data_IF_284009391250
#
_entry.id   IF_284009391250
#
_cell.length_a   1.000
_cell.length_b   1.000
_cell.length_c   1.000
_cell.angle_alpha   90.00
_cell.angle_beta   90.00
_cell.angle_gamma   90.00
#
_symmetry.space_group_name_H-M   'P 1'
#
loop_
_entity.id
_entity.type
_entity.pdbx_description
1 polymer ?
#
# COMPACT_ATOMS: atom_id res chain seq x y z
N UNK A 1 -24.36 -19.48 26.72
CA UNK A 1 -23.95 -18.39 27.80
C UNK A 1 -24.40 -16.85 26.63
N UNK A 2 -25.56 -16.93 26.65
CA UNK A 2 -26.43 -15.75 26.11
C UNK A 2 -27.55 -14.76 26.50
N UNK A 3 -28.55 -15.71 27.48
CA UNK A 3 -29.30 -15.34 28.63
C UNK A 3 -29.15 -14.99 29.37
N UNK A 4 -28.32 -14.26 29.95
CA UNK A 4 -27.23 -13.83 31.54
C UNK A 4 -26.58 -12.46 30.95
N UNK A 5 -26.14 -12.81 30.08
CA UNK A 5 -26.07 -10.45 29.51
C UNK A 5 -26.78 -10.07 29.37
N UNK A 6 -27.79 -10.59 28.39
CA UNK A 6 -28.99 -10.05 27.94
C UNK A 6 -29.90 -9.42 29.14
N UNK A 7 -29.84 -10.60 30.43
CA UNK A 7 -30.87 -9.65 31.63
C UNK A 7 -29.75 -9.11 32.42
N UNK A 8 -28.72 -8.81 32.56
CA UNK A 8 -28.06 -8.24 33.22
C UNK A 8 -28.01 -6.86 32.75
N UNK A 9 -27.88 -6.44 31.41
CA UNK A 9 -28.29 -5.40 30.50
C UNK A 9 -29.64 -4.72 30.72
N UNK A 10 -30.80 -5.50 30.40
CA UNK A 10 -32.04 -4.76 30.99
C UNK A 10 -32.22 -4.57 32.31
N UNK A 11 -31.51 -5.10 33.59
CA UNK A 11 -31.74 -4.84 34.72
C UNK A 11 -30.79 -3.76 35.04
N UNK A 12 -29.62 -3.57 34.61
CA UNK A 12 -29.08 -2.34 34.38
C UNK A 12 -29.57 -0.51 33.94
N UNK A 13 -29.84 -1.15 32.72
CA UNK A 13 -30.59 0.13 32.05
C UNK A 13 -31.89 0.27 33.05
N UNK A 14 -32.97 -0.48 33.12
CA UNK A 14 -34.22 -0.53 35.02
C UNK A 14 -33.46 0.28 35.50
N UNK A 15 -32.32 -0.15 36.34
CA UNK A 15 -32.37 0.77 37.07
C UNK A 15 -31.43 2.10 37.33
N UNK A 16 -31.29 2.27 36.17
CA UNK A 16 -30.48 3.75 35.59
C UNK A 16 -31.73 4.80 35.66
N UNK A 17 -32.94 4.28 34.32
CA UNK A 17 -33.81 4.82 34.65
C UNK A 17 -34.77 5.55 35.87
N UNK A 18 -34.81 4.44 36.89
CA UNK A 18 -35.20 4.32 37.83
C UNK A 18 -34.53 5.51 39.29
N UNK A 19 -33.41 5.46 38.68
CA UNK A 19 -32.40 6.32 39.38
C UNK A 19 -32.63 8.01 38.98
N UNK A 20 -32.84 8.02 37.64
CA UNK A 20 -33.13 9.32 36.70
C UNK A 20 -34.41 9.80 37.00
N UNK A 21 -35.56 9.10 37.17
CA UNK A 21 -36.91 9.52 37.86
C UNK A 21 -36.56 9.83 39.49
N UNK A 22 -35.87 9.23 40.01
CA UNK A 22 -35.61 9.78 41.43
C UNK A 22 -35.15 11.17 41.36
N UNK A 23 -33.85 11.16 40.40
CA UNK A 23 -33.28 12.65 40.45
C UNK A 23 -33.88 13.18 40.19
N UNK A 24 -35.27 13.28 39.34
CA UNK A 24 -35.87 14.28 38.11
C UNK A 24 -36.96 14.54 39.73
N UNK A 25 -37.56 13.98 40.07
CA UNK A 25 -39.06 14.15 41.55
C UNK A 25 -37.60 15.09 42.60
N UNK A 26 -36.72 14.20 43.13
CA UNK A 26 -36.06 15.15 43.94
C UNK A 26 -35.60 16.66 43.21
N UNK A 27 -35.20 17.03 42.20
CA UNK A 27 -35.07 17.72 41.95
C UNK A 27 -36.02 18.90 41.64
N UNK A 28 -37.34 18.54 41.44
CA UNK A 28 -38.49 19.23 41.03
C UNK A 28 -39.15 19.78 42.43
N UNK A 29 -38.63 18.63 43.53
CA UNK A 29 -38.98 18.90 44.98
C UNK A 29 -38.12 20.02 45.46
N UNK A 30 -36.84 19.90 44.92
CA UNK A 30 -35.96 20.77 45.51
C UNK A 30 -36.45 22.54 44.99
N UNK A 31 -36.53 22.48 43.57
CA UNK A 31 -37.36 23.95 43.18
C UNK A 31 -38.76 24.04 43.40
N UNK A 32 -39.49 23.81 45.01
CA UNK A 32 -40.21 23.73 45.69
C UNK A 32 -41.68 23.26 44.29
N UNK A 33 -42.03 22.56 43.58
CA UNK A 33 -42.65 21.84 42.59
C UNK A 33 -43.17 20.54 43.20
N UNK A 34 -44.04 20.27 42.55
CA UNK A 34 -45.08 19.12 43.25
C UNK A 34 -44.07 17.49 42.49
N UNK A 35 -43.28 16.93 42.72
CA UNK A 35 -42.75 15.98 42.02
C UNK A 35 -44.06 14.61 41.65
N UNK A 36 -43.42 14.31 40.89
CA UNK A 36 -44.35 12.74 40.14
C UNK A 36 -43.73 12.08 41.40
N UNK A 37 -45.29 11.18 41.33
CA UNK A 37 -45.50 10.29 42.83
C UNK A 37 -44.36 9.08 41.88
N UNK A 38 -43.28 8.98 43.00
CA UNK A 38 -42.25 8.02 42.72
C UNK A 38 -43.25 6.52 42.54
N UNK A 39 -42.14 6.07 41.91
CA UNK A 39 -42.00 4.54 42.01
C UNK A 39 -42.15 3.95 43.36
N UNK A 40 -43.18 2.65 43.40
CA UNK A 40 -43.33 2.27 44.57
C UNK A 40 -42.25 1.42 45.05
N UNK A 41 -41.30 1.88 46.24
CA UNK A 41 -40.56 0.78 46.22
C UNK A 41 -40.64 -0.39 47.21
N UNK A 42 -41.57 -1.58 46.63
CA UNK A 42 -41.43 -2.84 47.33
C UNK A 42 -40.27 -3.26 47.85
N UNK A 43 -39.30 -2.67 47.68
CA UNK A 43 -37.75 -3.64 47.95
C UNK A 43 -37.38 -3.20 49.45
N UNK A 44 -38.34 -3.26 50.45
CA UNK A 44 -37.44 -3.68 52.11
C UNK A 44 -37.00 -4.87 51.99
N UNK A 45 -37.12 -5.29 51.01
CA UNK A 45 -36.41 -7.11 50.87
C UNK A 45 -35.48 -7.43 50.34
N UNK A 46 -34.24 -7.72 50.58
CA UNK A 46 -33.04 -8.70 49.63
C UNK A 46 -33.64 -9.38 48.76
N UNK A 47 -34.02 -8.79 47.69
CA UNK A 47 -34.38 -9.99 46.45
C UNK A 47 -32.84 -10.37 45.61
N UNK A 48 -33.23 -11.32 45.78
CA UNK A 48 -32.05 -12.25 44.69
C UNK A 48 -32.20 -11.67 43.31
N UNK A 49 -31.06 -12.35 42.69
CA UNK A 49 -30.88 -11.95 41.32
C UNK A 49 -32.06 -12.13 40.61
N UNK A 50 -32.96 -13.58 40.36
CA UNK A 50 -34.27 -13.97 39.88
C UNK A 50 -35.29 -13.03 39.89
N UNK A 51 -35.43 -12.98 41.36
CA UNK A 51 -36.62 -11.71 41.82
C UNK A 51 -36.84 -10.65 41.05
N UNK A 52 -35.26 -9.82 41.48
CA UNK A 52 -35.20 -8.44 40.86
C UNK A 52 -35.13 -8.64 39.15
N UNK A 53 -34.53 -9.69 38.48
CA UNK A 53 -34.85 -9.73 36.92
C UNK A 53 -36.03 -9.52 36.73
N UNK A 54 -36.71 -10.59 37.18
CA UNK A 54 -38.90 -10.63 37.17
C UNK A 54 -39.27 -9.52 37.67
N UNK A 55 -39.37 -8.64 38.27
CA UNK A 55 -39.96 -7.52 39.40
C UNK A 55 -39.70 -6.57 37.95
N UNK A 56 -38.38 -6.28 37.49
CA UNK A 56 -37.71 -5.31 36.27
C UNK A 56 -38.37 -5.72 35.30
N UNK A 57 -38.40 -6.77 34.66
CA UNK A 57 -39.08 -7.37 33.75
C UNK A 57 -40.69 -7.02 32.90
N UNK A 58 -41.34 -7.16 34.48
CA UNK A 58 -43.38 -6.68 34.73
C UNK A 58 -42.68 -4.96 35.07
N UNK A 59 -41.80 -4.45 35.35
CA UNK A 59 -41.94 -2.60 35.12
C UNK A 59 -41.45 -2.73 33.57
N UNK A 60 -40.82 -3.23 33.49
CA UNK A 60 -40.56 -2.54 31.95
C UNK A 60 -41.74 -2.52 31.09
N UNK A 61 -42.04 -3.47 31.36
CA UNK A 61 -43.53 -3.79 30.49
C UNK A 61 -44.78 -3.09 30.96
N UNK A 62 -45.32 -2.68 31.98
CA UNK A 62 -45.49 -1.33 32.41
C UNK A 62 -45.26 -0.14 31.92
N UNK A 63 -44.20 0.11 31.93
CA UNK A 63 -43.28 1.53 31.40
C UNK A 63 -44.02 1.27 29.95
N UNK A 64 -43.65 0.34 29.22
CA UNK A 64 -43.48 0.13 27.58
C UNK A 64 -41.61 -0.10 27.09
N UNK A 65 -41.01 -0.21 28.23
CA UNK A 65 -39.01 -0.29 28.29
C UNK A 65 -39.25 -1.18 27.59
N UNK A 66 -39.48 -1.17 25.94
CA UNK A 66 -39.22 -2.16 24.87
C UNK A 66 -37.45 -2.53 24.63
N UNK A 67 -37.18 -1.35 24.37
CA UNK A 67 -35.00 -1.09 24.43
C UNK A 67 -34.20 -1.08 25.46
N UNK A 68 -33.05 -1.47 25.44
CA UNK A 68 -31.91 -1.42 26.77
C UNK A 68 -30.94 -0.46 26.10
N UNK A 69 -31.04 0.99 26.60
CA UNK A 69 -30.37 1.88 26.52
C UNK A 69 -29.26 2.34 27.45
N UNK A 70 -27.94 1.24 27.73
CA UNK A 70 -27.65 2.04 28.56
C UNK A 70 -26.15 3.25 28.29
N UNK A 71 -26.03 3.73 26.96
CA UNK A 71 -25.25 4.44 27.06
C UNK A 71 -26.07 5.90 27.54
N UNK A 72 -27.29 5.67 27.70
CA UNK A 72 -28.15 6.63 28.27
C UNK A 72 -28.17 6.86 30.10
N UNK A 73 -27.16 6.19 30.26
CA UNK A 73 -26.85 6.06 31.94
C UNK A 73 -25.88 6.89 31.98
N UNK A 74 -24.92 7.41 30.94
CA UNK A 74 -23.65 8.05 31.05
C UNK A 74 -23.92 9.85 30.93
N UNK A 75 -23.05 10.31 31.38
CA UNK A 75 -23.42 11.91 30.73
C UNK A 75 -22.77 12.12 29.67
N UNK A 76 -22.88 13.48 28.85
CA UNK A 76 -22.27 13.34 27.68
C UNK A 76 -20.48 13.49 27.54
N UNK A 77 -19.90 13.72 28.85
CA UNK A 77 -18.33 13.61 29.13
C UNK A 77 -17.94 12.02 29.32
N UNK A 78 -18.73 11.55 29.97
CA UNK A 78 -18.40 9.97 30.62
C UNK A 78 -18.51 9.27 29.15
N UNK A 79 -20.07 9.30 28.03
CA UNK A 79 -19.89 8.45 26.88
C UNK A 79 -18.75 9.12 25.79
N UNK A 80 -18.17 10.43 25.98
CA UNK A 80 -17.39 10.69 24.82
C UNK A 80 -15.84 9.96 25.57
N UNK A 81 -15.66 9.66 27.17
CA UNK A 81 -14.45 9.17 27.75
C UNK A 81 -14.47 7.57 27.17
N UNK A 82 -15.65 7.31 27.47
CA UNK A 82 -16.17 5.53 27.09
C UNK A 82 -15.94 5.19 25.29
N UNK A 83 -16.17 6.14 24.72
CA UNK A 83 -15.89 6.16 23.06
C UNK A 83 -14.45 6.17 23.08
N UNK A 84 -13.52 7.66 23.46
CA UNK A 84 -12.23 7.43 23.51
C UNK A 84 -11.33 5.84 24.26
N UNK A 85 -12.23 5.48 24.76
CA UNK A 85 -11.51 3.93 25.85
C UNK A 85 -11.38 3.10 25.19
N UNK A 86 -12.86 2.53 24.33
CA UNK A 86 -13.21 1.68 23.31
C UNK A 86 -12.27 1.82 22.01
N UNK A 87 -12.22 3.41 21.42
CA UNK A 87 -11.30 3.41 20.65
C UNK A 87 -10.02 3.17 20.80
N UNK A 88 -9.17 2.98 22.07
CA UNK A 88 -7.88 2.99 22.09
C UNK A 88 -7.85 1.22 21.95
N UNK A 89 -8.52 0.73 22.78
CA UNK A 89 -8.93 -0.82 22.32
C UNK A 89 -8.72 -1.69 21.23
N UNK A 90 -7.34 -2.25 21.49
CA UNK A 90 -7.23 -2.70 20.40
C UNK A 90 -7.99 -3.78 19.94
N UNK A 91 -8.50 -4.54 18.50
CA UNK A 91 -8.70 -5.51 18.22
C UNK A 91 -7.75 -6.59 18.11
N UNK A 92 -8.17 -7.68 18.81
CA UNK A 92 -7.14 -8.53 18.95
C UNK A 92 -6.82 -9.09 17.65
N UNK A 93 -6.20 -9.87 16.76
CA UNK A 93 -5.98 -10.82 15.72
C UNK A 93 -6.61 -11.78 16.17
N UNK A 94 -7.24 -12.57 14.84
CA UNK A 94 -8.04 -14.16 15.33
C UNK A 94 -6.99 -14.93 13.80
N UNK A 95 -7.78 -16.05 14.10
CA UNK A 95 -7.14 -16.94 13.27
C UNK A 95 -7.20 -16.68 11.62
N UNK A 96 -7.88 -15.81 11.06
CA UNK A 96 -8.26 -15.23 9.40
C UNK A 96 -7.08 -14.02 9.11
N UNK A 97 -6.69 -13.54 9.87
CA UNK A 97 -5.40 -12.55 10.11
C UNK A 97 -4.35 -13.39 10.02
N UNK A 98 -3.90 -14.14 10.74
CA UNK A 98 -2.99 -14.92 10.70
C UNK A 98 -2.97 -15.73 9.12
N UNK A 99 -3.80 -15.55 8.92
CA UNK A 99 -3.35 -16.85 7.02
C UNK A 99 -3.79 -15.01 6.47
N UNK A 100 -4.22 -14.51 6.45
CA UNK A 100 -4.38 -13.28 5.96
C UNK A 100 -2.58 -12.95 5.51
N UNK A 101 -1.75 -12.83 7.10
CA UNK A 101 -0.21 -12.45 6.85
C UNK A 101 0.37 -13.62 5.86
N UNK A 102 0.22 -14.70 6.63
CA UNK A 102 0.78 -16.50 6.23
C UNK A 102 0.74 -16.33 4.44
N UNK A 103 -0.75 -15.76 3.51
CA UNK A 103 -0.72 -15.47 2.75
C UNK A 103 -0.04 -14.65 1.89
N UNK A 104 -0.57 -13.40 1.85
CA UNK A 104 0.55 -12.30 1.97
C UNK A 104 2.07 -11.91 2.29
N UNK A 105 2.42 -12.98 3.22
CA UNK A 105 4.02 -13.32 3.23
C UNK A 105 4.51 -14.26 1.64
N UNK A 106 3.96 -15.42 2.08
CA UNK A 106 4.19 -16.29 1.07
C UNK A 106 4.03 -15.69 -0.75
N UNK A 107 2.92 -15.00 -1.37
CA UNK A 107 3.12 -14.34 -2.40
C UNK A 107 3.74 -13.13 -2.35
N UNK A 108 4.12 -11.91 -1.61
CA UNK A 108 5.04 -11.21 -1.28
C UNK A 108 6.44 -11.49 -1.81
N UNK A 109 6.63 -12.49 -0.84
CA UNK A 109 8.52 -13.62 -1.51
C UNK A 109 7.85 -14.24 -3.11
N UNK A 110 6.87 -15.10 -3.12
CA UNK A 110 7.15 -15.54 -4.67
C UNK A 110 6.84 -14.18 -5.89
N UNK A 111 6.29 -12.67 -5.47
CA UNK A 111 6.67 -11.69 -5.90
C UNK A 111 8.15 -11.46 -6.43
N UNK A 112 8.97 -11.96 -5.49
CA UNK A 112 10.36 -11.45 -5.55
C UNK A 112 10.64 -12.63 -6.80
N UNK A 113 10.56 -13.81 -6.46
CA UNK A 113 10.84 -14.99 -7.46
C UNK A 113 10.39 -14.98 -8.65
N UNK A 114 8.72 -14.66 -9.17
CA UNK A 114 8.80 -14.13 -10.03
C UNK A 114 9.43 -13.61 -10.98
N UNK A 115 10.11 -12.38 -11.12
CA UNK A 115 11.02 -11.66 -11.59
C UNK A 115 12.06 -12.89 -12.39
N UNK A 116 12.50 -13.80 -11.55
CA UNK A 116 13.38 -14.77 -12.20
C UNK A 116 13.28 -15.43 -13.23
N UNK A 117 11.69 -15.41 -13.00
CA UNK A 117 11.29 -16.90 -13.62
C UNK A 117 10.55 -16.34 -15.04
N UNK A 118 9.73 -15.16 -15.05
CA UNK A 118 9.33 -14.24 -16.07
C UNK A 118 10.60 -14.13 -17.16
N UNK A 119 12.07 -14.06 -16.87
CA UNK A 119 12.49 -14.03 -17.86
C UNK A 119 12.46 -15.00 -18.56
N UNK A 120 12.38 -16.03 -18.19
CA UNK A 120 12.29 -17.55 -19.07
C UNK A 120 10.82 -17.43 -20.02
N UNK A 121 10.11 -16.88 -19.40
CA UNK A 121 8.54 -17.41 -19.89
C UNK A 121 8.41 -15.95 -20.40
N UNK A 122 8.44 -14.62 -20.38
CA UNK A 122 8.14 -13.24 -21.14
C UNK A 122 9.12 -13.46 -22.35
N UNK A 123 10.93 -14.03 -22.39
CA UNK A 123 11.59 -14.23 -23.18
C UNK A 123 10.73 -15.66 -24.34
N UNK A 124 10.17 -16.37 -24.00
CA UNK A 124 10.08 -17.42 -24.50
C UNK A 124 8.55 -17.23 -25.19
N UNK A 125 7.41 -16.40 -24.55
CA UNK A 125 6.32 -15.67 -24.92
C UNK A 125 6.44 -15.10 -25.90
N UNK A 126 7.60 -13.87 -25.61
CA UNK A 126 8.24 -12.88 -26.90
C UNK A 126 8.65 -13.16 -27.97
N UNK A 127 9.57 -14.68 -27.83
CA UNK A 127 9.89 -15.31 -29.01
C UNK A 127 9.13 -15.79 -29.73
N UNK A 128 7.67 -16.35 -29.32
CA UNK A 128 6.77 -17.14 -30.17
C UNK A 128 6.44 -15.63 -30.88
N UNK A 129 6.17 -14.63 -30.31
CA UNK A 129 5.23 -13.75 -31.15
C UNK A 129 6.02 -13.04 -32.05
N UNK A 130 7.87 -12.79 -31.72
CA UNK A 130 8.91 -12.64 -32.62
C UNK A 130 8.69 -12.72 -34.10
N UNK A 131 7.85 -13.68 -34.34
CA UNK A 131 7.71 -13.96 -35.82
C UNK A 131 6.20 -13.04 -36.51
N UNK A 132 6.06 -12.38 -35.68
CA UNK A 132 4.32 -11.55 -36.57
C UNK A 132 5.55 -10.12 -36.67
N UNK A 133 4.44 -9.61 -38.22
CA UNK A 133 4.78 -8.20 -38.72
C UNK A 133 5.08 -7.32 -37.76
N UNK A 134 4.20 -7.11 -37.38
CA UNK A 134 4.34 -5.41 -35.98
C UNK A 134 5.39 -5.85 -34.96
N UNK A 135 5.64 -6.99 -34.82
CA UNK A 135 6.65 -7.18 -33.53
C UNK A 135 8.43 -6.61 -33.75
N UNK A 136 8.15 -7.28 -35.90
CA UNK A 136 9.74 -7.15 -36.50
C UNK A 136 9.74 -5.31 -37.05
N UNK A 137 8.32 -4.95 -36.98
CA UNK A 137 8.19 -3.72 -36.94
C UNK A 137 8.35 -2.21 -35.48
N UNK A 138 8.17 -3.00 -34.57
CA UNK A 138 8.49 -2.76 -33.55
C UNK A 138 9.69 -2.61 -32.95
N UNK A 139 10.69 -3.78 -33.21
CA UNK A 139 12.27 -4.18 -33.52
C UNK A 139 13.22 -3.55 -34.06
N UNK A 140 12.56 -2.98 -35.37
CA UNK A 140 13.22 -2.11 -36.21
C UNK A 140 13.16 -0.49 -35.92
N UNK A 141 11.76 -0.40 -35.56
CA UNK A 141 11.74 1.43 -35.34
C UNK A 141 12.55 1.62 -33.80
N UNK A 142 13.08 0.87 -32.64
CA UNK A 142 13.14 0.57 -31.21
C UNK A 142 15.04 0.70 -31.40
N UNK A 143 14.86 -0.33 -32.84
CA UNK A 143 16.56 -0.61 -33.10
C UNK A 143 17.34 0.95 -33.89
N UNK A 144 18.51 1.25 -33.58
CA UNK A 144 19.89 2.38 -34.12
C UNK A 144 18.73 3.53 -34.16
N UNK A 145 18.41 3.57 -32.63
CA UNK A 145 17.96 5.17 -31.53
C UNK A 145 19.79 5.77 -31.53
N UNK A 146 19.88 6.87 -31.29
CA UNK A 146 21.06 7.71 -31.12
C UNK A 146 21.63 7.27 -29.70
N UNK A 147 20.65 7.41 -28.90
CA UNK A 147 20.38 6.60 -27.27
C UNK A 147 21.12 5.42 -27.11
N UNK A 148 21.30 4.19 -28.14
CA UNK A 148 21.77 3.45 -27.91
C UNK A 148 23.02 3.05 -28.57
N UNK A 149 23.95 4.23 -28.87
CA UNK A 149 25.37 3.78 -29.56
C UNK A 149 25.78 3.76 -28.49
N UNK A 150 26.74 1.98 -29.37
CA UNK A 150 27.75 1.50 -28.66
C UNK A 150 29.53 1.61 -29.54
N UNK A 151 29.50 2.83 -29.38
CA UNK A 151 30.59 2.84 -30.18
C UNK A 151 32.06 3.04 -29.07
N UNK A 152 32.89 3.44 -29.64
CA UNK A 152 34.41 4.11 -28.79
C UNK A 152 34.33 4.31 -27.31
N UNK A 153 34.04 3.98 -26.49
CA UNK A 153 33.96 4.37 -24.78
C UNK A 153 32.67 4.00 -24.28
N UNK A 154 31.64 3.88 -25.27
CA UNK A 154 29.90 3.40 -25.22
C UNK A 154 29.62 2.15 -25.14
N UNK A 155 30.42 1.47 -25.45
CA UNK A 155 30.26 0.35 -25.86
C UNK A 155 30.43 -1.13 -24.49
N UNK A 156 29.72 -2.67 -24.55
CA UNK A 156 29.01 -3.22 -23.44
C UNK A 156 28.51 -3.18 -22.80
N UNK A 157 28.09 -4.37 -21.93
CA UNK A 157 26.96 -4.30 -20.99
C UNK A 157 26.62 -3.25 -20.04
N UNK A 158 27.18 -2.75 -19.91
CA UNK A 158 26.96 -1.66 -19.09
C UNK A 158 26.37 -0.14 -19.66
N UNK A 159 26.63 -0.36 -21.53
CA UNK A 159 26.51 0.71 -22.26
C UNK A 159 25.28 1.98 -21.44
N UNK A 160 24.28 1.30 -21.03
CA UNK A 160 22.89 1.93 -20.99
C UNK A 160 23.35 2.86 -19.81
N UNK A 161 24.18 2.78 -18.69
CA UNK A 161 24.48 3.29 -18.03
C UNK A 161 25.47 5.17 -18.35
N UNK A 162 26.14 4.33 -19.42
CA UNK A 162 27.37 5.63 -19.88
C UNK A 162 26.15 6.84 -20.99
N UNK A 163 25.13 6.58 -21.54
CA UNK A 163 24.15 6.84 -21.90
C UNK A 163 22.85 7.35 -21.42
N UNK A 164 22.94 9.24 -21.23
CA UNK A 164 21.69 9.46 -21.00
C UNK A 164 21.00 9.90 -21.82
N UNK A 165 20.77 8.61 -22.56
CA UNK A 165 19.17 8.10 -23.38
C UNK A 165 17.99 7.34 -22.45
N UNK A 166 18.98 6.44 -21.72
CA UNK A 166 18.69 5.62 -21.28
C UNK A 166 18.02 5.81 -20.12
N UNK A 167 18.35 6.97 -19.56
CA UNK A 167 18.62 7.29 -18.09
C UNK A 167 16.94 7.74 -17.94
N UNK A 168 15.98 7.61 -16.84
CA UNK A 168 14.30 7.50 -16.90
C UNK A 168 14.80 9.10 -16.45
N UNK A 169 15.41 9.81 -15.52
CA UNK A 169 15.64 10.77 -14.81
C UNK A 169 16.31 12.07 -15.99
N UNK A 170 16.19 11.57 -17.37
CA UNK A 170 16.79 12.34 -18.29
C UNK A 170 16.19 12.28 -19.49
N UNK A 171 14.62 12.29 -19.41
CA UNK A 171 13.77 12.39 -20.73
C UNK A 171 13.93 12.94 -22.06
N UNK A 172 13.48 14.51 -21.28
CA UNK A 172 14.48 15.79 -22.52
C UNK A 172 15.43 15.14 -23.15
N UNK A 173 16.80 14.97 -22.70
CA UNK A 173 17.92 14.92 -22.81
C UNK A 173 17.77 13.57 -24.31
N UNK A 174 17.12 12.67 -23.38
CA UNK A 174 16.50 11.42 -24.65
C UNK A 174 15.90 12.20 -25.74
N UNK A 175 14.88 12.60 -25.32
CA UNK A 175 14.01 12.46 -26.78
C UNK A 175 14.70 14.19 -27.75
N UNK A 176 15.68 15.10 -27.14
CA UNK A 176 16.48 15.27 -28.10
C UNK A 176 17.67 14.81 -29.05
N UNK A 177 18.29 13.87 -28.12
CA UNK A 177 19.30 12.78 -29.24
C UNK A 177 18.18 12.18 -30.20
N UNK A 178 17.21 11.98 -29.85
CA UNK A 178 16.70 11.19 -31.06
C UNK A 178 15.47 11.94 -32.12
N UNK A 179 15.30 13.18 -31.87
CA UNK A 179 15.02 14.25 -32.56
C UNK A 179 16.23 14.45 -33.07
N UNK A 180 16.96 15.26 -33.10
CA UNK A 180 17.83 15.75 -33.52
C UNK A 180 18.94 14.15 -34.33
N UNK A 181 18.65 13.21 -34.51
CA UNK A 181 19.46 11.72 -35.00
C UNK A 181 20.80 11.55 -34.28
N UNK A 182 20.92 12.28 -33.27
CA UNK A 182 22.48 12.55 -32.50
C UNK A 182 22.32 12.01 -31.25
N UNK A 183 24.02 11.35 -31.24
CA UNK A 183 23.65 11.04 -29.87
C UNK A 183 25.29 11.83 -29.06
N UNK A 184 24.44 12.00 -27.57
CA UNK A 184 25.05 13.25 -26.90
C UNK A 184 25.47 12.34 -25.48
N UNK A 185 26.71 12.26 -25.03
CA UNK A 185 27.25 11.26 -23.80
C UNK A 185 28.66 11.82 -23.82
N UNK A 186 28.95 11.46 -22.38
CA UNK A 186 30.51 11.75 -21.62
C UNK A 186 31.32 10.47 -21.81
N UNK A 187 32.33 10.76 -22.32
CA UNK A 187 33.49 9.49 -22.13
C UNK A 187 34.46 9.93 -21.06
N UNK A 188 35.03 8.83 -20.17
CA UNK A 188 36.45 9.66 -19.62
C UNK A 188 37.53 8.69 -19.82
N UNK A 189 38.21 9.28 -20.06
CA UNK A 189 39.78 8.80 -20.85
C UNK A 189 40.55 8.91 -19.65
N UNK A 190 41.45 8.32 -19.01
CA UNK A 190 42.54 8.51 -17.99
C UNK A 190 42.13 9.54 -16.78
N UNK A 191 41.05 9.75 -16.64
CA UNK A 191 41.14 11.21 -16.28
C UNK A 191 40.08 12.13 -16.40
N UNK A 192 40.62 11.88 -17.67
CA UNK A 192 39.81 13.60 -18.70
C UNK A 192 38.36 13.42 -19.12
N UNK A 193 37.97 14.46 -18.81
CA UNK A 193 36.21 14.44 -19.44
C UNK A 193 35.92 14.95 -20.79
N UNK A 194 35.43 13.96 -22.03
CA UNK A 194 35.29 13.97 -23.30
C UNK A 194 33.83 14.42 -23.50
N UNK A 195 33.24 15.34 -23.48
CA UNK A 195 32.16 15.35 -24.51
C UNK A 195 31.68 14.82 -25.77
N UNK A 196 31.20 13.35 -26.00
CA UNK A 196 31.42 12.26 -26.98
C UNK A 196 29.62 12.77 -27.72
N UNK A 197 30.12 13.70 -29.33
CA UNK A 197 28.45 13.52 -29.81
C UNK A 197 29.26 13.11 -31.38
N UNK A 198 27.79 12.50 -32.01
CA UNK A 198 27.66 11.73 -32.66
C UNK A 198 26.57 11.90 -33.52
N UNK A 199 26.42 11.90 -35.07
CA UNK A 199 25.32 12.57 -35.99
C UNK A 199 25.51 11.54 -37.34
N UNK A 200 24.83 11.95 -38.20
CA UNK A 200 24.91 11.46 -39.14
C UNK A 200 24.57 10.03 -39.73
N UNK A 201 24.46 9.15 -38.66
CA UNK A 201 24.02 7.58 -38.47
C UNK A 201 22.77 7.41 -37.89
N UNK A 202 21.96 8.33 -37.67
CA UNK A 202 20.78 7.78 -37.33
C UNK A 202 19.61 8.75 -37.92
N UNK A 203 18.26 8.04 -37.76
CA UNK A 203 17.23 9.09 -38.77
C UNK A 203 16.72 10.39 -37.39
N UNK A 204 16.89 11.36 -38.04
CA UNK A 204 16.25 12.31 -37.20
C UNK A 204 14.71 12.50 -37.29
N UNK A 205 14.19 12.87 -35.93
CA UNK A 205 12.39 12.96 -35.85
C UNK A 205 12.25 13.91 -35.85
N UNK A 206 11.21 14.91 -36.73
CA UNK A 206 10.33 16.12 -36.30
C UNK A 206 9.70 16.13 -35.48
N UNK A 207 8.98 15.09 -35.19
CA UNK A 207 7.72 14.94 -33.95
C UNK A 207 7.80 15.20 -32.84
N UNK A 208 7.76 15.80 -31.95
CA UNK A 208 7.86 15.35 -30.22
C UNK A 208 6.98 14.14 -30.19
N UNK A 209 5.54 13.73 -30.72
CA UNK A 209 5.12 12.65 -30.52
C UNK A 209 5.65 11.36 -30.59
N UNK A 210 6.07 11.51 -31.80
CA UNK A 210 6.88 10.37 -32.52
C UNK A 210 8.48 10.38 -31.99
N UNK A 211 8.83 11.05 -31.58
CA UNK A 211 10.54 10.66 -30.71
C UNK A 211 9.63 9.95 -29.28
N UNK A 212 8.50 10.79 -28.68
CA UNK A 212 8.27 10.14 -27.22
C UNK A 212 7.47 8.57 -27.67
N UNK A 213 7.03 8.47 -28.38
CA UNK A 213 6.98 6.77 -28.98
C UNK A 213 7.80 5.71 -28.76
N UNK A 214 8.66 6.26 -29.59
CA UNK A 214 10.13 5.77 -30.39
C UNK A 214 10.80 5.39 -28.73
N UNK A 215 10.97 6.27 -28.12
CA UNK A 215 11.51 6.49 -26.87
C UNK A 215 10.67 5.37 -25.49
N UNK A 216 9.48 5.46 -25.89
CA UNK A 216 8.87 4.54 -24.55
C UNK A 216 9.55 3.48 -25.02
N UNK A 217 8.96 2.79 -26.47
CA UNK A 217 9.27 1.43 -27.05
C UNK A 217 10.52 1.18 -26.95
N UNK A 218 11.35 1.58 -26.81
CA UNK A 218 12.67 1.68 -26.27
C UNK A 218 13.24 1.24 -25.12
N UNK A 219 12.43 2.08 -24.04
CA UNK A 219 12.79 1.56 -22.90
C UNK A 219 11.96 0.38 -22.22
N UNK A 220 10.29 0.21 -23.13
CA UNK A 220 9.93 -0.95 -22.77
C UNK A 220 10.64 -2.30 -23.16
N UNK A 221 11.60 -1.99 -24.25
CA UNK A 221 12.00 -2.93 -24.65
C UNK A 221 13.44 -3.06 -24.07
N UNK A 222 14.12 -2.47 -23.55
CA UNK A 222 15.51 -2.27 -22.24
C UNK A 222 14.94 -3.41 -21.20
N UNK A 223 13.62 -2.49 -20.86
CA UNK A 223 12.78 -2.67 -19.53
C UNK A 223 12.87 -4.35 -19.04
N UNK A 224 12.71 -5.60 -19.85
CA UNK A 224 12.02 -6.67 -20.20
C UNK A 224 13.15 -7.34 -20.78
N UNK A 225 14.75 -6.43 -20.25
CA UNK A 225 16.42 -7.28 -20.83
C UNK A 225 16.55 -7.68 -19.69
N UNK A 226 17.08 -8.77 -19.33
CA UNK A 226 17.92 -8.81 -18.17
C UNK A 226 19.18 -7.76 -17.22
N UNK A 227 19.36 -7.17 -18.35
CA UNK A 227 19.80 -5.91 -17.93
C UNK A 227 19.36 -4.77 -17.02
N UNK A 228 18.04 -4.47 -17.80
CA UNK A 228 17.01 -3.48 -17.96
C UNK A 228 17.55 -2.10 -17.84
N UNK A 229 16.87 -1.41 -17.59
CA UNK A 229 17.03 0.16 -17.59
C UNK A 229 18.32 0.44 -16.18
N UNK A 230 18.95 1.98 -16.23
CA UNK A 230 20.09 2.35 -15.17
C UNK A 230 18.78 2.89 -14.41
N UNK A 231 18.97 2.71 -13.45
CA UNK A 231 18.09 3.53 -11.84
C UNK A 231 18.51 5.01 -12.13
N UNK A 232 17.38 5.60 -11.75
CA UNK A 232 17.10 7.05 -12.84
C UNK A 232 18.04 8.01 -12.44
N UNK A 233 19.09 9.16 -12.33
CA UNK A 233 20.14 9.45 -12.34
C UNK A 233 21.58 8.76 -12.35
N UNK A 234 21.65 7.58 -12.86
CA UNK A 234 22.70 7.02 -13.06
C UNK A 234 23.64 7.69 -13.44
N UNK A 235 23.13 7.98 -14.90
CA UNK A 235 23.94 9.03 -15.96
C UNK A 235 24.99 10.17 -15.37
N UNK A 236 24.17 10.54 -14.24
CA UNK A 236 24.31 11.80 -14.08
C UNK A 236 25.57 11.41 -12.91
N UNK A 237 25.85 10.57 -12.53
CA UNK A 237 26.40 10.02 -11.43
C UNK A 237 27.60 9.85 -11.94
N UNK A 238 27.64 9.07 -13.05
CA UNK A 238 28.65 8.99 -14.34
C UNK A 238 29.41 10.00 -14.92
N UNK A 239 28.97 10.91 -14.92
CA UNK A 239 29.00 12.77 -15.51
C UNK A 239 29.82 12.92 -14.63
N UNK A 240 29.80 12.84 -13.39
CA UNK A 240 30.86 13.74 -12.29
C UNK A 240 32.20 13.59 -12.34
N UNK A 241 32.82 14.70 -12.32
CA UNK A 241 34.51 14.63 -12.13
C UNK A 241 34.59 14.16 -10.68
N UNK A 242 34.46 12.70 -10.28
CA UNK A 242 34.85 11.82 -9.73
C UNK A 242 35.13 10.85 -9.46
N UNK A 243 36.19 9.76 -9.90
CA UNK A 243 35.66 8.72 -10.57
C UNK A 243 35.52 7.70 -9.54
N UNK A 244 35.02 7.55 -8.22
CA UNK A 244 34.68 6.45 -7.21
C UNK A 244 32.99 6.59 -7.41
N UNK A 245 32.68 7.83 -7.84
CA UNK A 245 31.13 7.96 -8.09
C UNK A 245 30.71 7.44 -9.39
N UNK A 246 31.75 8.07 -10.40
CA UNK A 246 32.06 7.36 -11.46
C UNK A 246 31.75 5.97 -11.53
N UNK A 247 32.81 4.99 -10.76
CA UNK A 247 32.84 3.78 -10.62
C UNK A 247 31.66 3.04 -10.09
N UNK A 248 31.30 3.49 -8.70
CA UNK A 248 30.31 2.90 -8.56
C UNK A 248 29.22 2.54 -9.08
N UNK A 249 28.36 4.16 -9.78
CA UNK A 249 27.11 3.98 -11.02
C UNK A 249 27.53 2.67 -11.45
N UNK A 250 28.48 2.90 -12.36
CA UNK A 250 29.13 1.61 -13.36
C UNK A 250 28.79 0.18 -12.60
N UNK A 251 29.88 0.02 -11.64
CA UNK A 251 29.58 -1.42 -11.33
C UNK A 251 28.25 -1.72 -10.54
N UNK A 252 27.53 -1.05 -9.52
CA UNK A 252 26.49 -0.96 -8.68
C UNK A 252 25.26 -1.24 -10.53
N UNK A 253 25.11 -0.87 -11.43
CA UNK A 253 24.40 -1.56 -12.54
C UNK A 253 24.62 -2.51 -13.27
N UNK A 254 26.04 -2.89 -13.56
CA UNK A 254 26.92 -3.84 -14.03
C UNK A 254 26.89 -5.32 -13.48
N UNK A 255 26.55 -5.23 -11.71
CA UNK A 255 26.79 -6.11 -11.00
C UNK A 255 27.91 -7.87 -11.15
N UNK A 256 27.57 -8.42 -10.53
CA UNK A 256 28.41 -9.47 -10.51
C UNK A 256 28.51 -10.30 -11.72
N UNK A 257 27.06 -10.54 -12.18
CA UNK A 257 26.58 -11.06 -13.84
C UNK A 257 25.73 -10.67 -13.87
N UNK A 258 24.90 -10.96 -15.42
CA UNK A 258 23.87 -10.10 -16.27
C UNK A 258 22.32 -9.83 -15.33
N UNK A 259 22.10 -8.89 -14.80
CA UNK A 259 20.70 -8.92 -14.56
C UNK A 259 20.84 -9.14 -12.89
N UNK A 260 22.40 -9.07 -12.59
CA UNK A 260 21.76 -8.95 -11.12
C UNK A 260 22.38 -7.75 -10.70
N UNK A 261 22.74 -6.59 -11.36
CA UNK A 261 22.87 -5.44 -11.05
C UNK A 261 21.43 -4.55 -10.65
N UNK A 262 22.23 -3.50 -9.92
CA UNK A 262 21.03 -2.78 -9.03
C UNK A 262 20.25 -1.62 -10.65
N UNK A 263 19.21 -2.52 -10.87
CA UNK A 263 18.63 -1.80 -12.07
C UNK A 263 17.29 -1.40 -11.99
N UNK A 264 16.30 -1.14 -12.96
CA UNK A 264 14.46 -0.44 -12.73
C UNK A 264 13.85 -1.59 -12.51
N UNK A 265 14.90 -2.93 -13.08
CA UNK A 265 13.89 -4.15 -12.36
C UNK A 265 14.23 -4.32 -10.84
N UNK A 266 15.42 -4.72 -10.54
CA UNK A 266 15.57 -5.45 -9.51
C UNK A 266 15.60 -4.00 -8.30
N UNK A 267 15.89 -2.57 -8.73
CA UNK A 267 15.85 -1.52 -7.72
C UNK A 267 14.57 -0.95 -7.57
N UNK A 268 13.36 -1.32 -8.34
CA UNK A 268 12.09 -0.61 -8.05
C UNK A 268 10.92 -1.37 -8.34
N UNK A 269 10.73 -2.52 -9.42
CA UNK A 269 9.47 -3.28 -10.16
C UNK A 269 9.54 -4.80 -8.97
N UNK A 270 10.48 -5.19 -8.43
CA UNK A 270 10.59 -6.68 -7.71
C UNK A 270 10.08 -5.91 -6.91
N UNK A 271 10.99 -5.46 -5.55
CA UNK A 271 10.86 -4.52 -4.22
C UNK A 271 9.00 -4.16 -4.61
N UNK A 272 8.74 -3.22 -5.66
CA UNK A 272 7.28 -2.90 -5.47
C UNK A 272 6.11 -3.88 -5.72
N UNK A 273 6.18 -4.88 -6.38
CA UNK A 273 5.28 -5.78 -6.78
C UNK A 273 5.23 -6.57 -5.12
N UNK A 274 5.96 -6.70 -4.47
CA UNK A 274 6.07 -7.27 -3.31
C UNK A 274 5.27 -6.39 -2.20
N UNK A 275 5.65 -5.12 -2.26
CA UNK A 275 4.93 -4.31 -1.40
C UNK A 275 3.47 -4.47 -2.17
N UNK A 276 2.86 -3.63 -3.48
CA UNK A 276 1.72 -3.91 -4.11
C UNK A 276 0.96 -5.36 -3.40
N UNK A 277 1.33 -6.48 -4.08
CA UNK A 277 0.46 -7.36 -3.46
C UNK A 277 0.87 -7.73 -1.91
N UNK A 278 1.32 -7.33 -1.25
CA UNK A 278 1.18 -7.58 0.32
C UNK A 278 -0.05 -6.44 0.73
N UNK A 279 0.12 -4.98 0.06
CA UNK A 279 -0.70 -4.35 0.61
C UNK A 279 -2.56 -4.46 0.33
N UNK A 280 -2.06 -5.20 -1.33
CA UNK A 280 -3.48 -5.79 -2.14
C UNK A 280 -4.34 -6.35 -1.26
N UNK A 281 -3.60 -7.97 -0.49
CA UNK A 281 -4.03 -8.91 0.20
C UNK A 281 -4.68 -8.32 1.44
N UNK A 282 -3.66 -7.95 2.16
CA UNK A 282 -4.06 -7.08 3.91
C UNK A 282 -5.43 -6.32 3.34
N UNK A 283 -5.26 -5.73 2.55
CA UNK A 283 -6.23 -4.17 2.62
C UNK A 283 -7.61 -4.91 2.23
N UNK A 284 -7.52 -5.64 1.24
CA UNK A 284 -8.86 -6.83 1.13
C UNK A 284 -9.33 -7.09 2.03
N UNK A 285 -8.72 -7.86 2.61
CA UNK A 285 -8.75 -8.80 4.04
C UNK A 285 -9.84 -8.03 4.72
N UNK A 286 -9.20 -6.89 5.14
CA UNK A 286 -9.46 -6.26 6.57
C UNK A 286 -10.91 -5.19 6.30
N UNK A 287 -10.59 -4.38 4.79
CA UNK A 287 -11.98 -4.07 4.29
C UNK A 287 -13.42 -5.00 3.97
N UNK A 288 -12.85 -6.21 2.90
CA UNK A 288 -13.84 -7.39 3.32
C UNK A 288 -14.56 -7.25 4.40
N UNK A 289 -13.92 -7.60 5.58
CA UNK A 289 -14.26 -8.15 6.92
C UNK A 289 -15.14 -6.99 7.89
N UNK A 290 -14.77 -5.80 7.44
CA UNK A 290 -15.49 -4.15 7.94
C UNK A 290 -16.69 -4.62 7.23
N UNK A 291 -17.26 -4.77 5.91
CA UNK A 291 -17.85 -4.52 5.11
C UNK A 291 -19.10 -6.02 5.62
N UNK A 292 -18.04 -6.97 5.78
CA UNK A 292 -19.38 -8.19 6.17
C UNK A 292 -19.88 -8.08 7.68
N UNK A 293 -19.42 -6.93 8.64
CA UNK A 293 -19.71 -6.43 9.77
C UNK A 293 -20.76 -5.54 9.60
N UNK A 294 -20.27 -4.40 8.89
CA UNK A 294 -21.34 -2.96 9.07
C UNK A 294 -21.96 -3.28 7.91
N UNK A 295 -21.89 -3.61 7.33
CA UNK A 295 -22.18 -3.15 5.67
C UNK A 295 -21.52 -2.16 5.12
N UNK A 296 -20.43 -1.87 5.43
CA UNK A 296 -19.29 -0.96 5.08
C UNK A 296 -18.25 -0.88 4.81
N UNK A 297 -17.42 -0.94 3.55
CA UNK A 297 -15.90 -1.04 3.72
C UNK A 297 -14.68 0.41 3.96
N UNK A 298 -16.12 0.94 4.99
CA UNK A 298 -14.92 2.22 5.78
C UNK A 298 -14.59 1.76 7.10
N UNK A 299 -13.62 2.03 7.30
CA UNK A 299 -12.53 1.33 8.33
C UNK A 299 -12.89 2.57 9.66
N UNK A 300 -13.37 2.27 11.02
CA UNK A 300 -13.27 3.22 11.77
C UNK A 300 -11.57 3.12 12.20
N UNK A 301 -11.23 4.01 13.27
CA UNK A 301 -10.37 4.17 14.13
C UNK A 301 -9.46 2.77 13.96
N UNK A 302 -9.98 1.68 14.64
CA UNK A 302 -9.69 0.60 15.02
C UNK A 302 -9.51 -0.58 14.33
N UNK A 303 -10.21 -0.48 12.92
CA UNK A 303 -10.18 -1.62 11.87
C UNK A 303 -8.82 -0.80 11.37
N UNK A 304 -8.40 0.84 11.38
CA UNK A 304 -7.10 1.03 10.43
C UNK A 304 -5.87 0.68 11.62
N UNK A 305 -5.45 0.62 13.17
CA UNK A 305 -5.25 0.09 13.55
C UNK A 305 -4.73 -1.33 13.25
N UNK A 306 -5.28 -2.31 13.30
CA UNK A 306 -5.47 -3.45 12.95
C UNK A 306 -5.27 -3.37 11.68
N UNK A 307 -5.47 -2.80 10.74
CA UNK A 307 -4.98 -3.01 9.40
C UNK A 307 -3.08 -2.85 9.39
N UNK A 308 -2.99 -2.10 10.23
CA UNK A 308 -1.77 -1.04 9.95
C UNK A 308 -0.36 -2.30 11.07
N UNK A 309 -0.98 -2.84 11.57
CA UNK A 309 -0.44 -4.03 12.38
C UNK A 309 -0.25 -5.36 11.49
N UNK A 310 -1.33 -5.75 11.09
CA UNK A 310 -1.23 -6.55 9.88
C UNK A 310 -0.03 -5.99 8.99
N UNK A 311 -0.18 -4.99 8.45
CA UNK A 311 0.67 -4.48 6.92
C UNK A 311 1.98 -4.65 7.71
N UNK A 312 2.08 -4.31 8.74
CA UNK A 312 4.00 -3.92 9.48
C UNK A 312 4.38 -5.23 9.69
N UNK A 313 3.19 -6.19 10.00
CA UNK A 313 4.14 -7.74 10.14
C UNK A 313 4.02 -8.37 9.25
N UNK A 314 3.43 -8.28 7.81
CA UNK A 314 3.18 -8.77 6.84
C UNK A 314 4.59 -8.55 5.87
N UNK A 315 4.63 -7.00 5.93
CA UNK A 315 5.89 -6.50 5.26
C UNK A 315 7.53 -6.73 5.94
N UNK A 316 7.06 -7.36 7.49
CA UNK A 316 8.54 -7.04 8.34
C UNK A 316 9.08 -8.78 7.67
N UNK A 317 8.01 -9.82 7.60
CA UNK A 317 8.07 -10.98 7.43
C UNK A 317 8.32 -10.87 5.70
N UNK A 318 8.33 -10.53 4.82
CA UNK A 318 8.33 -10.74 3.70
C UNK A 318 9.90 -9.89 3.29
N UNK A 319 10.14 -8.94 4.05
CA UNK A 319 11.51 -8.02 4.18
C UNK A 319 12.84 -9.01 4.52
N UNK A 320 12.20 -10.02 5.44
CA UNK A 320 13.27 -10.84 6.37
C UNK A 320 13.21 -12.15 5.19
N UNK A 321 13.00 -12.66 4.31
CA UNK A 321 12.91 -13.19 2.98
C UNK A 321 14.04 -12.87 1.93
#
# INVERSE_FOLDING_TARGET
MSSMDDSLDRNLDTLSRRLAELESATGTALAGGIPDRLPENDTTEHLSYVELTVANDRLRARRGWTDVDLDAALTPEQRAGFDRWRARQRIPWDHEDMLAVGFATVLGVAAVWYDTAVDGAVARGLGATRKTGWMRGWERAGKRLPIDYTGPGFGGRAHRVRSPGHDLARPFEALRQIRAGEFRGVRWDYGDKHDVTVGGRFREVDSLADALVLWAKHLAADLVTPMSLPMPGSSWLYELDNRALRKFAHEVYLGTSAGNGLNVRSGLLTPSLSVITTEIILRTHVHSRAYAVTGSALLGEREQARRDELLLAAHSLVGLA
#
